data_IF_910056814442
#
_entry.id   IF_910056814442
#
_cell.length_a   1.000
_cell.length_b   1.000
_cell.length_c   1.000
_cell.angle_alpha   90.00
_cell.angle_beta   90.00
_cell.angle_gamma   90.00
#
_symmetry.space_group_name_H-M   'P 1'
#
loop_
_entity.id
_entity.type
_entity.pdbx_description
1 polymer ?
#
# COMPACT_ATOMS: atom_id res chain seq x y z
N UNK A 1 -7.40 -8.33 -16.39
CA UNK A 1 -8.20 -8.05 -15.59
C UNK A 1 -9.63 -9.12 -15.97
N UNK A 2 -9.50 -10.10 -17.06
CA UNK A 2 -10.52 -10.59 -17.23
C UNK A 2 -11.22 -12.05 -15.95
N UNK A 3 -10.07 -12.16 -15.19
CA UNK A 3 -10.17 -12.97 -14.14
C UNK A 3 -11.16 -11.84 -12.95
N UNK A 4 -11.56 -10.65 -12.90
CA UNK A 4 -12.41 -9.83 -11.96
C UNK A 4 -11.65 -9.76 -10.61
N UNK A 5 -10.28 -9.87 -10.38
CA UNK A 5 -9.77 -9.54 -9.41
C UNK A 5 -8.95 -8.08 -9.06
N UNK A 6 -9.46 -7.47 -10.17
CA UNK A 6 -8.62 -5.98 -10.57
C UNK A 6 -9.13 -5.29 -11.58
N UNK A 7 -9.85 -3.85 -11.36
CA UNK A 7 -10.00 -3.13 -12.41
C UNK A 7 -9.23 -3.06 -13.54
N UNK A 8 -10.07 -3.16 -14.77
CA UNK A 8 -8.90 -2.95 -16.22
C UNK A 8 -7.67 -2.01 -16.49
N UNK A 9 -8.33 -0.35 -15.41
CA UNK A 9 -7.29 0.45 -15.47
C UNK A 9 -6.04 -0.06 -14.46
N UNK A 10 -5.99 -0.73 -14.12
CA UNK A 10 -4.71 -1.39 -13.55
C UNK A 10 -3.84 -1.40 -14.49
N UNK A 11 -4.01 -2.30 -15.61
CA UNK A 11 -2.91 -2.69 -16.68
C UNK A 11 -2.65 -1.33 -17.54
N UNK A 12 -3.48 -0.47 -17.29
CA UNK A 12 -2.93 0.68 -18.11
C UNK A 12 -2.25 1.21 -17.63
N UNK A 13 -2.25 1.81 -15.96
CA UNK A 13 -1.37 2.22 -14.74
C UNK A 13 -0.32 1.39 -14.63
N UNK A 14 -0.33 0.40 -14.77
CA UNK A 14 1.34 -0.65 -14.87
C UNK A 14 1.65 -0.26 -16.43
N UNK A 15 1.19 -0.37 -17.09
CA UNK A 15 1.98 -0.04 -18.40
C UNK A 15 2.75 1.44 -18.72
N UNK A 16 1.84 2.13 -18.45
CA UNK A 16 2.24 3.42 -18.35
C UNK A 16 3.68 3.55 -17.43
N UNK A 17 3.27 3.31 -16.03
CA UNK A 17 4.62 3.28 -15.31
C UNK A 17 6.20 2.50 -15.78
N UNK A 18 5.66 1.22 -16.60
CA UNK A 18 6.78 0.96 -17.21
C UNK A 18 7.38 1.34 -18.34
N UNK A 19 6.76 2.23 -19.52
CA UNK A 19 6.93 2.85 -20.57
C UNK A 19 8.42 3.90 -20.44
N UNK A 20 9.45 3.91 -20.85
CA UNK A 20 10.24 4.26 -21.01
C UNK A 20 9.83 6.03 -21.08
N UNK A 21 9.16 6.07 -21.97
CA UNK A 21 8.50 7.22 -22.76
C UNK A 21 7.56 8.19 -21.46
N UNK A 22 7.23 7.43 -20.40
CA UNK A 22 6.72 8.04 -19.90
C UNK A 22 7.39 8.91 -18.62
N UNK A 23 6.51 10.39 -17.98
CA UNK A 23 6.79 11.30 -17.05
C UNK A 23 6.50 10.05 -15.58
N UNK A 24 6.19 8.83 -15.41
CA UNK A 24 6.77 8.45 -14.18
C UNK A 24 8.05 8.60 -13.96
N UNK A 25 9.53 8.21 -15.00
CA UNK A 25 10.58 8.47 -14.63
C UNK A 25 11.22 9.75 -13.88
N UNK A 26 10.79 11.11 -14.38
CA UNK A 26 11.05 12.17 -14.44
C UNK A 26 10.80 12.20 -13.22
N UNK A 27 9.68 11.72 -12.61
CA UNK A 27 8.74 11.86 -10.82
C UNK A 27 10.18 10.97 -9.86
N UNK A 28 10.90 9.92 -10.60
CA UNK A 28 11.68 9.44 -9.43
C UNK A 28 12.79 10.55 -9.13
N UNK A 29 13.24 11.06 -10.33
CA UNK A 29 14.37 12.39 -9.42
C UNK A 29 14.15 13.11 -9.06
N UNK A 30 13.15 13.92 -9.14
CA UNK A 30 12.25 15.14 -9.09
C UNK A 30 11.55 15.00 -7.35
N UNK A 31 11.39 13.42 -7.06
CA UNK A 31 10.56 13.42 -5.51
C UNK A 31 11.53 12.90 -4.14
N UNK A 32 11.17 13.31 -3.66
CA UNK A 32 11.09 12.58 -2.05
C UNK A 32 10.33 11.80 -1.67
N UNK A 33 10.59 10.32 -1.67
CA UNK A 33 9.32 9.61 -1.52
C UNK A 33 9.55 9.09 0.37
N UNK A 34 8.84 9.68 1.32
CA UNK A 34 8.54 9.88 2.40
C UNK A 34 8.23 8.33 3.07
N UNK A 35 8.67 7.46 3.31
CA UNK A 35 7.74 6.29 3.57
C UNK A 35 7.81 6.11 5.19
N UNK A 36 6.29 6.59 5.40
CA UNK A 36 6.16 6.07 6.86
C UNK A 36 5.82 4.34 7.16
N UNK A 37 6.53 3.76 7.75
CA UNK A 37 6.61 2.19 8.15
C UNK A 37 7.48 1.68 6.64
N UNK A 38 8.48 2.42 6.58
CA UNK A 38 9.48 1.57 5.20
C UNK A 38 9.47 0.10 5.30
N UNK A 39 9.27 -0.79 6.58
CA UNK A 39 9.65 -2.30 6.41
C UNK A 39 8.49 -2.87 6.30
N UNK A 40 7.14 -1.92 5.63
CA UNK A 40 6.09 -2.79 5.45
C UNK A 40 6.33 -3.78 3.92
N UNK A 41 5.51 -4.80 4.38
CA UNK A 41 5.90 -5.75 3.00
C UNK A 41 5.44 -5.50 1.96
N UNK A 42 4.30 -4.75 2.27
CA UNK A 42 3.24 -3.83 1.08
C UNK A 42 3.71 -2.42 0.49
N UNK A 43 4.59 -2.47 1.79
CA UNK A 43 5.34 -0.67 1.15
C UNK A 43 6.22 -0.92 -0.52
N UNK A 44 6.47 0.41 -0.98
CA UNK A 44 6.85 0.73 -2.16
C UNK A 44 8.54 0.81 -2.03
N UNK A 45 8.94 0.64 -0.88
CA UNK A 45 10.52 0.80 -0.75
C UNK A 45 11.37 0.07 -1.31
N UNK A 46 11.64 -1.15 -1.50
CA UNK A 46 12.37 -2.18 -2.15
C UNK A 46 12.25 -1.69 -3.59
N UNK A 47 11.21 -1.60 -4.18
CA UNK A 47 10.63 -1.46 -5.45
C UNK A 47 11.37 -0.01 -5.95
N UNK A 48 10.88 1.10 -5.23
CA UNK A 48 11.36 2.66 -5.60
C UNK A 48 13.05 2.53 -5.58
N UNK A 49 13.61 1.79 -4.76
CA UNK A 49 15.42 1.80 -4.19
C UNK A 49 15.37 0.90 -5.55
N UNK A 50 15.16 -0.03 -6.23
CA UNK A 50 15.71 -0.95 -7.32
C UNK A 50 15.24 0.32 -8.52
N UNK A 51 14.25 0.86 -8.57
CA UNK A 51 14.05 1.74 -9.66
C UNK A 51 14.92 3.42 -10.09
N UNK A 52 15.92 3.78 -8.98
CA UNK A 52 16.43 4.47 -8.33
C UNK A 52 15.71 5.73 -7.64
N UNK A 53 15.02 5.62 -6.68
CA UNK A 53 14.41 6.91 -6.54
C UNK A 53 15.02 6.81 -5.18
N UNK A 54 15.21 8.23 -4.59
CA UNK A 54 15.42 8.75 -3.30
C UNK A 54 14.35 8.35 -1.75
N UNK A 55 14.55 7.16 -1.44
CA UNK A 55 13.86 6.98 -0.42
C UNK A 55 13.97 7.67 1.36
N UNK A 56 12.80 8.91 2.18
CA UNK A 56 13.36 8.78 3.34
C UNK A 56 12.71 7.86 4.28
N UNK A 57 13.05 6.57 4.59
CA UNK A 57 12.38 5.35 5.59
C UNK A 57 12.12 5.71 6.98
N UNK A 58 11.18 5.51 6.83
CA UNK A 58 10.47 5.55 8.41
C UNK A 58 9.90 4.49 9.20
N UNK A 59 11.10 3.40 10.12
CA UNK A 59 10.60 2.36 10.78
C UNK A 59 11.68 2.60 12.18
N UNK A 60 10.80 1.35 12.88
CA UNK A 60 10.90 0.90 13.97
C UNK A 60 12.95 0.49 14.05
N UNK A 61 13.47 0.92 14.71
CA UNK A 61 15.04 -0.06 14.70
C UNK A 61 14.51 -1.50 14.84
N UNK A 62 15.41 -2.41 13.77
CA UNK A 62 15.56 -4.06 14.11
C UNK A 62 15.91 -4.26 12.99
N UNK A 63 15.82 -5.90 12.50
CA UNK A 63 16.40 -6.35 11.79
C UNK A 63 15.95 -6.18 10.68
N UNK A 64 14.96 -6.07 10.38
CA UNK A 64 14.13 -5.48 9.04
C UNK A 64 14.44 -4.45 8.60
N UNK A 65 14.98 -3.74 9.68
CA UNK A 65 15.01 -2.05 9.06
C UNK A 65 16.72 -2.26 8.38
N UNK A 66 17.36 -2.88 9.43
CA UNK A 66 18.97 -3.44 9.03
C UNK A 66 19.44 -3.94 7.94
N UNK A 67 18.43 -4.88 7.06
CA UNK A 67 18.27 -5.84 6.04
C UNK A 67 17.74 -4.59 4.93
N UNK A 68 17.09 -3.68 4.69
CA UNK A 68 16.92 -3.02 4.14
C UNK A 68 17.56 -2.23 4.16
N UNK A 69 18.42 -1.29 4.79
CA UNK A 69 20.21 -0.59 4.94
C UNK A 69 20.69 -1.64 4.00
N UNK A 70 21.11 -2.81 3.89
CA UNK A 70 22.09 -3.53 3.50
C UNK A 70 21.19 -3.76 1.85
N UNK A 71 20.52 -3.88 1.72
CA UNK A 71 19.26 -3.87 0.27
C UNK A 71 19.64 -2.90 -0.50
N UNK A 72 19.57 -1.60 0.27
CA UNK A 72 19.89 -0.13 -0.28
C UNK A 72 21.42 -0.25 -1.30
N UNK A 73 22.47 -0.99 -0.82
CA UNK A 73 23.65 -0.97 -1.50
C UNK A 73 23.57 -1.50 -2.40
N UNK A 74 22.51 -2.70 -2.78
CA UNK A 74 22.22 -3.31 -4.05
C UNK A 74 22.09 -2.77 -5.30
N UNK A 75 20.98 -1.48 -5.11
CA UNK A 75 20.04 -0.58 -5.78
C UNK A 75 20.78 0.58 -6.11
N UNK A 76 20.46 1.19 -7.28
CA UNK A 76 20.84 2.50 -7.83
C UNK A 76 20.15 3.77 -6.90
N UNK A 77 18.82 3.19 -5.94
CA UNK A 77 18.18 4.45 -5.18
C UNK A 77 19.08 4.65 -3.89
N UNK A 78 18.45 5.63 -3.67
CA UNK A 78 18.98 6.30 -1.86
C UNK A 78 18.00 5.95 -1.19
N UNK A 79 18.49 5.91 0.05
CA UNK A 79 17.79 5.27 1.58
C UNK A 79 18.41 6.20 2.25
N UNK A 80 17.14 7.29 2.66
CA UNK A 80 17.47 8.32 3.93
C UNK A 80 17.29 7.36 5.27
N UNK A 81 17.80 7.01 6.53
CA UNK A 81 16.70 6.59 7.59
C UNK A 81 17.18 7.46 8.59
N UNK A 82 16.29 8.00 9.46
CA UNK A 82 16.42 8.43 10.89
C UNK A 82 17.64 8.01 11.89
N UNK A 83 18.70 8.63 12.74
CA UNK A 83 19.73 8.16 13.23
C UNK A 83 19.85 9.24 14.48
N UNK A 84 19.53 8.75 15.57
CA UNK A 84 20.23 9.71 17.09
C UNK A 84 20.97 10.11 16.89
N UNK A 85 21.02 11.30 17.62
CA UNK A 85 22.30 12.30 17.09
C UNK A 85 23.43 11.95 17.88
N UNK A 86 23.36 11.31 19.04
CA UNK A 86 23.64 10.56 20.16
C UNK A 86 24.47 9.58 19.29
N UNK A 87 23.93 8.52 18.37
CA UNK A 87 24.40 7.77 18.01
C UNK A 87 24.96 7.90 16.69
N UNK A 88 24.90 9.10 15.73
CA UNK A 88 26.17 9.58 14.56
C UNK A 88 27.30 9.06 15.21
N UNK A 89 28.28 8.67 14.09
CA UNK A 89 29.71 8.52 13.88
C UNK A 89 30.18 10.00 14.06
N UNK A 90 30.78 10.27 14.29
CA UNK A 90 31.27 11.68 14.82
C UNK A 90 32.01 11.79 12.74
N UNK A 91 31.55 13.03 12.39
CA UNK A 91 32.08 13.25 10.94
C UNK A 91 33.83 13.11 11.31
N UNK A 92 34.09 12.76 10.13
CA UNK A 92 35.57 12.38 10.25
C UNK A 92 36.12 13.93 10.29
N UNK A 93 36.83 14.02 10.99
CA UNK A 93 38.14 14.89 11.67
C UNK A 93 38.74 15.14 10.35
N UNK A 94 38.48 16.42 9.46
CA UNK A 94 39.16 16.19 8.30
C UNK A 94 40.53 17.07 8.69
N UNK A 95 41.01 17.56 10.10
CA UNK A 95 42.13 18.08 10.71
C UNK A 95 43.48 16.91 10.11
N UNK A 96 43.27 15.83 9.79
CA UNK A 96 44.33 14.86 9.44
C UNK A 96 44.77 15.25 7.78
N UNK A 97 46.36 15.75 8.45
CA UNK A 97 47.36 16.82 7.12
C UNK A 97 47.07 16.08 5.63
N UNK A 98 46.88 14.78 5.72
CA UNK A 98 47.29 13.84 4.20
C UNK A 98 45.59 13.28 4.17
N UNK A 99 45.78 13.03 2.37
CA UNK A 99 44.48 12.62 2.52
C UNK A 99 44.08 11.34 2.74
N UNK A 100 43.44 10.52 3.38
CA UNK A 100 42.89 9.32 3.47
C UNK A 100 43.32 8.29 1.70
N UNK A 101 43.61 7.04 2.42
CA UNK A 101 43.96 6.05 1.25
C UNK A 101 42.62 5.35 1.11
N UNK A 102 42.50 4.92 0.05
CA UNK A 102 41.09 4.21 -0.62
C UNK A 102 40.94 3.19 0.60
N UNK A 103 41.53 2.43 1.11
CA UNK A 103 41.29 1.67 2.06
C UNK A 103 41.08 2.17 3.50
N UNK A 104 41.30 3.22 3.99
CA UNK A 104 40.61 3.93 5.19
C UNK A 104 39.42 4.31 4.50
N UNK A 105 39.06 5.22 3.72
CA UNK A 105 38.08 5.46 2.73
C UNK A 105 36.97 4.02 3.11
N UNK A 106 37.43 3.04 2.39
CA UNK A 106 36.42 1.60 2.66
C UNK A 106 36.03 1.70 4.11
N UNK A 107 37.06 1.33 4.66
CA UNK A 107 36.74 0.69 6.32
C UNK A 107 36.03 1.77 6.94
N UNK A 108 35.96 3.28 6.88
CA UNK A 108 35.51 3.97 7.43
C UNK A 108 33.77 4.15 6.91
N UNK A 109 33.42 4.09 5.84
CA UNK A 109 32.34 3.85 5.13
C UNK A 109 31.74 2.14 5.39
N UNK A 110 32.62 1.47 5.93
CA UNK A 110 31.90 -0.11 6.34
C UNK A 110 31.31 0.56 7.91
N UNK A 111 32.25 1.06 8.61
CA UNK A 111 31.91 1.29 9.58
C UNK A 111 30.81 2.23 10.39
N UNK A 112 30.51 3.29 9.06
CA UNK A 112 29.77 4.69 9.46
C UNK A 112 28.12 3.31 9.08
N UNK A 113 28.09 2.72 7.93
CA UNK A 113 26.88 1.71 7.15
C UNK A 113 26.55 0.57 8.31
N UNK A 114 27.72 0.18 9.54
CA UNK A 114 27.57 -0.41 10.01
C UNK A 114 26.91 -0.14 11.28
N UNK A 115 27.72 1.27 11.51
CA UNK A 115 26.51 1.38 12.95
C UNK A 115 24.95 1.90 12.61
N UNK A 116 24.77 2.85 11.62
CA UNK A 116 23.96 3.34 10.62
C UNK A 116 23.00 2.16 10.90
N UNK A 117 23.56 0.97 9.95
CA UNK A 117 21.83 -0.29 10.16
C UNK A 117 22.00 -0.76 11.50
N UNK A 118 22.92 -0.38 12.64
CA UNK A 118 22.47 -0.58 13.72
C UNK A 118 21.56 -0.10 15.04
N UNK A 119 22.06 1.32 14.55
CA UNK A 119 21.07 2.56 15.45
C UNK A 119 20.48 3.33 14.59
N UNK A 120 20.05 3.45 13.16
CA UNK A 120 18.74 3.57 12.36
C UNK A 120 17.68 3.06 13.04
N UNK A 121 16.67 4.33 12.70
CA UNK A 121 14.96 3.71 13.07
C UNK A 121 14.73 4.60 14.01
N UNK A 122 13.17 4.99 14.23
CA UNK A 122 12.62 5.73 14.96
C UNK A 122 11.25 4.95 15.23
N UNK A 123 10.48 5.43 16.36
CA UNK A 123 9.44 5.03 16.97
C UNK A 123 7.79 6.04 16.71
N UNK A 124 7.39 5.95 15.72
CA UNK A 124 6.24 7.33 15.48
C UNK A 124 5.32 7.37 16.78
N UNK A 125 5.07 6.33 17.79
CA UNK A 125 4.41 6.20 18.76
C UNK A 125 4.87 6.99 20.12
N UNK A 126 5.95 7.09 20.18
CA UNK A 126 6.85 7.75 21.12
C UNK A 126 7.68 8.86 20.49
N UNK A 127 8.25 9.08 19.46
CA UNK A 127 8.91 9.85 18.75
C UNK A 127 8.54 10.90 17.85
N UNK A 128 7.11 10.87 17.77
CA UNK A 128 6.07 11.74 16.97
C UNK A 128 6.73 13.05 16.41
N UNK A 129 7.06 14.35 17.69
CA UNK A 129 7.84 15.47 17.46
C UNK A 129 9.03 15.33 16.43
N UNK A 130 9.92 14.52 16.75
CA UNK A 130 11.37 14.56 16.13
C UNK A 130 11.26 13.71 14.81
N UNK A 131 10.11 12.89 14.54
CA UNK A 131 10.04 12.20 13.13
C UNK A 131 9.75 14.00 12.37
N UNK A 132 8.66 14.12 12.67
CA UNK A 132 8.11 15.48 12.10
C UNK A 132 9.49 16.62 11.99
N UNK A 133 9.82 16.81 12.68
CA UNK A 133 10.49 17.94 12.85
C UNK A 133 11.79 17.55 11.53
N UNK A 134 12.35 15.56 11.48
CA UNK A 134 13.42 15.39 11.08
C UNK A 134 12.97 15.56 9.08
N UNK A 135 11.34 15.23 8.95
CA UNK A 135 10.78 14.89 7.70
C UNK A 135 11.16 16.82 6.78
N UNK A 136 10.70 17.50 8.22
CA UNK A 136 10.73 18.88 7.39
C UNK A 136 11.75 19.14 7.18
N UNK A 137 13.20 19.14 7.48
CA UNK A 137 14.67 19.37 7.20
C UNK A 137 14.99 19.04 5.78
N UNK A 138 14.44 17.79 5.78
CA UNK A 138 14.94 16.86 4.00
C UNK A 138 15.01 17.77 3.12
N UNK A 139 14.16 18.46 2.56
CA UNK A 139 13.81 18.94 1.75
C UNK A 139 14.97 20.47 0.95
N UNK A 140 15.20 20.91 2.86
CA UNK A 140 15.75 21.99 2.93
C UNK A 140 17.51 21.55 3.29
N UNK A 141 17.63 20.47 3.34
CA UNK A 141 19.26 19.63 3.71
C UNK A 141 20.06 19.58 2.56
N UNK A 142 21.46 20.03 2.77
CA UNK A 142 22.66 20.03 1.38
C UNK A 142 23.08 19.31 0.76
N UNK A 143 22.12 17.99 1.02
CA UNK A 143 21.86 16.55 0.29
C UNK A 143 20.93 16.94 -1.20
N UNK A 144 21.94 17.31 -2.06
CA UNK A 144 21.01 16.95 -3.48
C UNK A 144 20.16 15.89 -4.13
N UNK A 145 20.25 14.90 -2.86
CA UNK A 145 19.46 13.65 -3.23
C UNK A 145 18.49 13.61 -2.43
N UNK A 146 18.05 15.18 -1.45
CA UNK A 146 16.71 15.72 -1.19
C UNK A 146 16.42 17.16 -1.05
N UNK A 147 17.28 17.79 -0.99
CA UNK A 147 17.16 18.95 -1.59
C UNK A 147 16.16 19.38 -2.47
N UNK A 148 15.51 20.22 -2.40
CA UNK A 148 14.37 20.85 -3.19
C UNK A 148 13.47 20.13 -4.41
N UNK A 149 13.41 18.52 -3.91
CA UNK A 149 12.94 17.79 -4.56
C UNK A 149 11.12 17.80 -3.67
N UNK A 150 9.89 17.59 -4.50
CA UNK A 150 8.73 17.12 -4.28
C UNK A 150 8.48 16.20 -3.03
N UNK A 151 7.83 15.99 -2.07
CA UNK A 151 7.57 15.14 -1.07
C UNK A 151 6.57 14.57 -1.49
N UNK A 152 7.08 12.83 -1.46
CA UNK A 152 5.75 11.67 -1.12
C UNK A 152 5.43 11.68 0.11
N UNK A 153 4.12 11.19 0.48
CA UNK A 153 4.24 11.34 2.09
C UNK A 153 3.73 9.68 2.24
N UNK A 154 3.67 8.96 1.69
CA UNK A 154 3.67 7.42 2.35
C UNK A 154 3.11 7.01 3.35
N UNK A 155 1.90 6.29 3.54
CA UNK A 155 1.25 6.00 4.83
C UNK A 155 0.89 4.81 4.64
N UNK A 156 2.22 3.91 5.56
CA UNK A 156 2.20 1.97 5.14
C UNK A 156 1.93 1.44 6.41
N UNK A 157 2.37 2.26 7.79
CA UNK A 157 2.26 1.82 8.91
C UNK A 157 0.99 0.84 9.43
N UNK A 158 1.21 -0.43 9.61
CA UNK A 158 0.08 -1.12 9.82
C UNK A 158 0.62 -1.96 11.32
N UNK A 159 -0.50 -1.95 12.01
CA UNK A 159 -0.21 -2.92 13.49
C UNK A 159 -1.31 -2.94 14.27
N UNK A 160 -1.24 -4.01 15.32
CA UNK A 160 -2.61 -5.16 15.94
C UNK A 160 -2.99 -4.10 16.68
N UNK A 161 -4.38 -4.39 17.06
CA UNK A 161 -5.41 -3.56 18.11
C UNK A 161 -5.38 -2.43 17.93
N UNK A 162 -5.32 -2.12 18.97
CA UNK A 162 -5.61 -0.16 19.18
C UNK A 162 -4.28 0.56 18.99
N UNK A 163 -3.05 -0.42 18.88
CA UNK A 163 -1.51 0.41 18.48
C UNK A 163 -1.97 1.17 17.18
N UNK A 164 -2.96 0.18 15.85
CA UNK A 164 -3.17 0.93 14.81
C UNK A 164 -3.43 2.20 14.70
N UNK A 165 -5.13 2.00 15.42
CA UNK A 165 -5.48 3.51 15.55
C UNK A 165 -4.52 4.46 15.79
N UNK A 166 -3.63 4.31 17.06
CA UNK A 166 -2.97 5.24 17.73
C UNK A 166 -1.42 5.61 16.44
N UNK A 167 -1.04 4.63 15.54
CA UNK A 167 -0.23 4.85 14.42
C UNK A 167 -0.97 5.37 14.04
N UNK A 168 -2.23 5.08 12.91
CA UNK A 168 -2.84 5.96 12.20
C UNK A 168 -3.14 7.37 12.51
N UNK A 169 -3.10 8.02 13.91
CA UNK A 169 -3.33 9.54 14.14
C UNK A 169 -2.19 9.82 14.35
N UNK A 170 -0.67 9.46 14.02
CA UNK A 170 0.12 9.67 14.77
C UNK A 170 0.61 9.93 13.13
N UNK A 171 0.15 9.06 12.05
CA UNK A 171 0.74 9.39 10.12
C UNK A 171 -0.18 10.95 10.02
N UNK A 172 -1.63 10.99 10.91
CA UNK A 172 -2.56 11.91 10.22
C UNK A 172 -1.90 12.95 10.93
N UNK A 173 -1.28 13.16 12.00
CA UNK A 173 -0.52 14.39 12.55
C UNK A 173 0.34 14.93 11.76
N UNK A 174 1.27 13.74 11.12
CA UNK A 174 2.36 14.03 10.05
C UNK A 174 1.83 14.50 8.72
N UNK A 175 1.05 14.41 8.26
CA UNK A 175 -0.09 14.46 7.08
C UNK A 175 -0.20 15.66 6.95
N UNK A 176 -0.45 16.30 8.40
CA UNK A 176 -1.02 17.94 8.10
C UNK A 176 -0.49 18.83 8.44
N UNK A 177 0.82 18.29 9.22
CA UNK A 177 2.07 19.28 9.82
C UNK A 177 3.03 19.30 8.92
N UNK A 178 3.35 18.60 7.67
CA UNK A 178 4.01 18.53 6.67
C UNK A 178 3.30 19.07 5.03
N UNK A 179 1.90 19.00 5.07
CA UNK A 179 1.18 19.97 4.27
C UNK A 179 1.29 20.85 3.80
N UNK A 180 1.40 21.48 5.52
CA UNK A 180 0.65 22.91 6.27
C UNK A 180 2.37 23.46 5.75
N UNK A 181 3.47 22.69 6.14
CA UNK A 181 4.87 23.31 5.50
C UNK A 181 5.05 23.40 3.98
N UNK A 182 4.70 22.52 3.26
CA UNK A 182 4.92 21.90 2.36
C UNK A 182 4.25 21.33 1.13
N UNK A 183 2.84 22.81 0.71
CA UNK A 183 1.42 22.44 -0.10
C UNK A 183 1.43 21.42 -1.35
N UNK A 184 2.71 21.41 -1.69
CA UNK A 184 2.89 20.74 -3.12
C UNK A 184 3.11 19.11 -2.52
N UNK A 185 3.10 18.85 -1.26
CA UNK A 185 3.36 17.20 -1.12
C UNK A 185 2.39 16.64 -1.66
N UNK A 186 2.32 15.12 -2.36
CA UNK A 186 1.76 14.34 -2.38
C UNK A 186 1.37 13.40 -1.51
N UNK A 187 0.53 12.71 -1.26
CA UNK A 187 -0.06 11.73 -0.35
C UNK A 187 0.08 10.11 -1.08
N UNK A 188 0.35 8.79 -0.34
CA UNK A 188 0.05 7.67 -0.87
C UNK A 188 -0.38 6.85 0.48
N UNK A 189 -1.49 6.18 -0.20
CA UNK A 189 -2.23 5.06 0.80
C UNK A 189 -2.25 3.49 -0.02
N UNK A 190 -2.62 3.02 1.09
CA UNK A 190 -3.15 1.91 0.14
C UNK A 190 -4.74 1.51 0.45
N UNK A 191 -5.29 1.34 -0.29
CA UNK A 191 -7.15 1.39 0.06
C UNK A 191 -6.93 0.04 0.65
N UNK A 192 -8.13 -0.17 1.49
CA UNK A 192 -8.30 -1.65 2.40
C UNK A 192 -9.69 -2.08 1.85
N UNK A 193 -10.05 -3.34 1.30
CA UNK A 193 -11.28 -3.83 0.97
C UNK A 193 -11.93 -3.85 2.80
N UNK A 194 -11.58 -3.60 3.61
CA UNK A 194 -11.51 -4.54 5.15
C UNK A 194 -13.14 -3.26 5.18
N UNK A 195 -13.54 -2.35 4.91
CA UNK A 195 -14.17 -1.51 5.38
C UNK A 195 -15.50 -1.33 4.57
N UNK A 196 -16.58 0.06 4.90
CA UNK A 196 -17.37 0.14 3.89
C UNK A 196 -17.11 1.61 3.30
N UNK A 197 -16.96 1.09 1.34
CA UNK A 197 -16.60 2.30 0.46
C UNK A 197 -17.93 1.75 -0.27
N UNK A 198 -17.79 3.06 -1.46
CA UNK A 198 -18.46 2.60 -2.58
C UNK A 198 -17.73 1.61 -3.85
N UNK A 199 -18.31 1.09 -4.76
CA UNK A 199 -17.87 0.12 -5.93
C UNK A 199 -18.45 0.98 -7.58
N UNK A 200 -17.71 0.29 -8.51
CA UNK A 200 -18.23 1.05 -9.62
C UNK A 200 -19.55 0.31 -10.17
N UNK A 201 -20.63 0.63 -10.62
CA UNK A 201 -21.64 0.21 -10.84
C UNK A 201 -21.48 -1.13 -11.47
N UNK A 202 -20.63 -1.26 -12.49
CA UNK A 202 -20.02 -2.43 -13.31
C UNK A 202 -19.36 -3.95 -12.70
N UNK A 203 -18.45 -2.97 -11.59
CA UNK A 203 -18.28 -4.24 -10.51
C UNK A 203 -19.75 -5.01 -9.65
N UNK A 204 -20.40 -4.18 -9.46
CA UNK A 204 -21.24 -4.48 -8.68
C UNK A 204 -22.47 -5.45 -9.76
N UNK A 205 -22.51 -4.91 -11.25
CA UNK A 205 -23.40 -5.58 -12.07
C UNK A 205 -22.29 -7.38 -12.57
N UNK A 206 -21.33 -7.45 -12.59
CA UNK A 206 -20.45 -8.66 -12.67
C UNK A 206 -20.83 -9.38 -12.06
N UNK A 207 -20.66 -8.67 -9.98
CA UNK A 207 -21.05 -9.70 -8.77
C UNK A 207 -22.63 -10.31 -9.33
N UNK A 208 -23.84 -9.62 -9.55
CA UNK A 208 -24.78 -9.87 -9.45
C UNK A 208 -24.71 -10.73 -10.64
N UNK A 209 -24.32 -10.37 -11.64
CA UNK A 209 -24.42 -12.04 -12.91
C UNK A 209 -23.73 -13.07 -12.61
N UNK A 210 -22.57 -12.90 -11.24
CA UNK A 210 -22.09 -14.03 -10.95
C UNK A 210 -22.94 -14.86 -10.10
N UNK A 211 -23.54 -14.10 -9.13
CA UNK A 211 -24.59 -15.03 -8.04
C UNK A 211 -25.90 -15.35 -8.64
N UNK A 212 -26.27 -14.81 -9.97
CA UNK A 212 -27.42 -15.56 -10.94
C UNK A 212 -26.99 -16.83 -11.88
N UNK A 213 -25.56 -17.09 -12.16
CA UNK A 213 -25.37 -18.27 -13.03
C UNK A 213 -23.99 -18.48 -11.71
N UNK A 214 -24.21 -19.31 -10.87
CA UNK A 214 -23.06 -19.71 -9.91
C UNK A 214 -22.53 -21.21 -10.70
N UNK A 215 -20.92 -20.85 -10.68
CA UNK A 215 -20.56 -22.16 -10.81
C UNK A 215 -20.82 -23.32 -10.91
N UNK A 216 -19.43 -24.58 -11.49
CA UNK A 216 -20.12 -25.81 -10.80
C UNK A 216 -19.45 -26.56 -9.34
N UNK A 217 -18.68 -25.51 -9.10
CA UNK A 217 -17.53 -25.70 -7.84
C UNK A 217 -18.44 -25.92 -6.68
N UNK A 218 -17.84 -25.34 -5.70
CA UNK A 218 -18.81 -25.18 -4.11
C UNK A 218 -20.06 -25.27 -4.06
N UNK A 219 -20.64 -24.89 -5.09
CA UNK A 219 -22.01 -25.17 -5.26
C UNK A 219 -23.07 -26.41 -5.29
N UNK A 220 -21.89 -27.07 -5.38
CA UNK A 220 -22.17 -28.46 -5.70
C UNK A 220 -22.27 -29.29 -4.04
N UNK A 221 -21.82 -28.60 -3.04
CA UNK A 221 -21.53 -28.74 -1.85
C UNK A 221 -22.70 -27.67 -1.02
N UNK A 222 -23.56 -26.80 -1.85
CA UNK A 222 -24.43 -26.45 -1.16
C UNK A 222 -25.51 -25.46 -2.38
N UNK A 223 -26.00 -26.61 -2.98
CA UNK A 223 -27.15 -25.96 -4.03
C UNK A 223 -27.64 -25.08 -4.31
N UNK A 224 -28.73 -24.95 -2.72
CA UNK A 224 -29.59 -24.49 -1.95
C UNK A 224 -28.86 -23.04 -2.06
N UNK A 225 -27.34 -22.96 -1.31
CA UNK A 225 -26.93 -21.81 -1.34
C UNK A 225 -27.07 -21.42 -0.26
N UNK A 226 -27.75 -22.15 0.70
CA UNK A 226 -28.48 -21.53 2.57
C UNK A 226 -26.83 -21.19 3.06
N UNK A 227 -27.08 -19.73 3.36
CA UNK A 227 -26.31 -19.21 4.48
C UNK A 227 -25.24 -18.39 3.56
N UNK A 228 -25.48 -18.09 2.26
CA UNK A 228 -24.72 -17.56 1.21
C UNK A 228 -25.39 -15.95 0.21
N UNK A 229 -25.27 -14.82 1.35
CA UNK A 229 -26.20 -13.62 0.97
C UNK A 229 -25.25 -13.17 -0.38
N UNK A 230 -26.44 -12.50 -1.12
CA UNK A 230 -25.69 -11.59 -2.58
C UNK A 230 -24.81 -10.43 -1.69
N UNK A 231 -23.47 -10.62 -2.70
CA UNK A 231 -22.67 -9.26 -2.11
C UNK A 231 -23.05 -7.71 -2.35
N UNK A 232 -24.27 -8.04 -3.52
CA UNK A 232 -24.64 -7.19 -3.75
C UNK A 232 -26.09 -6.48 -3.28
N UNK A 233 -26.10 -5.55 -2.50
CA UNK A 233 -27.38 -4.56 -1.70
C UNK A 233 -27.76 -3.55 -3.15
N UNK A 234 -29.21 -3.30 -2.97
CA UNK A 234 -29.44 -2.13 -3.85
C UNK A 234 -28.79 -0.90 -3.73
N UNK A 235 -28.91 0.25 -5.15
CA UNK A 235 -27.72 0.61 -5.00
C UNK A 235 -28.36 1.94 -4.41
N UNK A 236 -27.37 2.61 -3.68
CA UNK A 236 -27.62 4.34 -3.14
C UNK A 236 -27.81 4.86 -4.00
N UNK A 237 -28.81 5.85 -4.01
CA UNK A 237 -29.13 6.73 -5.06
C UNK A 237 -28.63 8.28 -3.98
N UNK A 238 -27.77 8.96 -4.51
CA UNK A 238 -27.50 10.45 -4.02
C UNK A 238 -28.05 11.49 -4.44
N UNK A 239 -28.55 12.47 -3.20
CA UNK A 239 -29.56 13.53 -3.68
C UNK A 239 -29.66 14.28 -5.17
N UNK A 240 -28.46 14.15 -5.78
CA UNK A 240 -28.16 14.36 -7.39
C UNK A 240 -28.75 13.71 -8.14
N UNK A 241 -29.11 12.49 -7.84
CA UNK A 241 -29.54 11.62 -8.46
C UNK A 241 -28.18 10.24 -9.12
N UNK A 242 -27.86 10.57 -8.70
CA UNK A 242 -26.33 9.29 -8.92
C UNK A 242 -26.57 8.09 -8.04
N UNK A 243 -26.42 6.87 -9.16
CA UNK A 243 -26.35 5.53 -8.21
C UNK A 243 -24.96 5.51 -8.06
N UNK A 244 -24.83 4.70 -6.70
CA UNK A 244 -23.89 4.40 -5.86
C UNK A 244 -23.83 2.81 -5.38
N UNK A 245 -23.00 2.10 -5.78
CA UNK A 245 -23.10 0.34 -5.31
C UNK A 245 -22.18 0.95 -3.58
N UNK A 246 -22.72 0.70 -2.65
CA UNK A 246 -22.05 0.47 -1.82
C UNK A 246 -21.61 -1.04 -1.03
N UNK A 247 -20.62 -1.50 -0.94
CA UNK A 247 -20.34 -2.35 -0.24
C UNK A 247 -19.92 -2.48 0.96
N UNK A 248 -19.91 -3.66 1.84
CA UNK A 248 -19.88 -4.15 2.80
C UNK A 248 -18.82 -5.24 3.28
N UNK A 249 -17.37 -4.25 3.15
CA UNK A 249 -16.14 -4.83 3.07
C UNK A 249 -15.90 -5.93 4.97
N UNK A 250 -16.74 -4.81 5.45
CA UNK A 250 -16.26 -5.10 7.18
C UNK A 250 -16.32 -6.36 7.20
N UNK A 251 -14.93 -6.27 7.66
CA UNK A 251 -14.20 -8.56 7.93
C UNK A 251 -14.53 -8.35 9.89
N UNK A 252 -15.00 -9.34 10.08
CA UNK A 252 -15.53 -9.61 11.52
C UNK A 252 -13.82 -10.22 12.21
N UNK A 253 -12.75 -10.88 11.60
CA UNK A 253 -11.55 -11.28 12.23
C UNK A 253 -10.29 -10.34 11.79
N UNK A 254 -10.83 -8.54 10.96
CA UNK A 254 -9.89 -7.50 11.04
C UNK A 254 -10.66 -7.35 12.71
N UNK A 255 -11.74 -7.20 13.31
CA UNK A 255 -11.80 -6.64 14.67
C UNK A 255 -12.22 -4.67 13.72
N UNK A 256 -12.84 -4.20 15.15
CA UNK A 256 -13.49 -2.84 15.08
C UNK A 256 -12.15 -1.53 14.77
N UNK A 257 -10.76 -2.02 15.85
CA UNK A 257 -9.92 -1.35 15.47
C UNK A 257 -9.08 -1.42 14.10
N UNK A 258 -9.20 -1.64 13.36
CA UNK A 258 -8.66 -2.20 11.76
C UNK A 258 -9.56 -1.32 10.96
N UNK A 259 -10.96 -1.51 11.20
CA UNK A 259 -12.11 -1.40 10.72
C UNK A 259 -11.64 0.38 10.80
N UNK A 260 -11.55 1.16 11.90
CA UNK A 260 -11.66 2.54 12.23
C UNK A 260 -9.99 2.79 11.84
N UNK A 261 -9.15 2.34 11.98
CA UNK A 261 -7.68 2.91 11.44
C UNK A 261 -8.18 3.16 10.17
N UNK A 262 -8.30 2.21 9.20
CA UNK A 262 -8.00 2.44 7.88
C UNK A 262 -9.87 3.26 7.35
N UNK A 263 -10.80 3.42 8.38
CA UNK A 263 -11.59 4.43 7.65
C UNK A 263 -11.05 5.43 7.95
N UNK A 264 -10.63 5.73 8.87
CA UNK A 264 -9.37 7.52 9.18
C UNK A 264 -8.62 7.16 8.01
N UNK A 265 -7.80 6.59 7.86
CA UNK A 265 -6.79 6.83 6.55
C UNK A 265 -7.57 7.23 5.27
N UNK A 266 -8.82 6.70 5.01
CA UNK A 266 -9.77 6.68 4.04
C UNK A 266 -10.01 8.08 3.99
N UNK A 267 -10.69 8.34 4.99
CA UNK A 267 -11.14 9.71 4.64
C UNK A 267 -9.85 10.85 5.11
N UNK A 268 -9.01 10.76 5.70
CA UNK A 268 -7.54 11.60 5.49
C UNK A 268 -7.38 11.65 3.79
N UNK A 269 -7.27 10.55 2.88
CA UNK A 269 -7.19 10.82 1.95
C UNK A 269 -8.49 11.39 1.21
N UNK A 270 -9.61 11.05 1.03
CA UNK A 270 -10.53 11.95 0.27
C UNK A 270 -10.70 13.26 0.44
N UNK A 271 -10.13 13.71 1.82
CA UNK A 271 -10.22 15.10 2.45
C UNK A 271 -9.51 15.80 1.51
N UNK A 272 -7.96 15.71 1.71
CA UNK A 272 -6.25 16.22 1.07
C UNK A 272 -7.19 16.14 -0.10
N UNK A 273 -7.76 15.09 -0.82
CA UNK A 273 -7.49 15.16 -2.22
C UNK A 273 -8.94 15.87 -2.51
N UNK A 274 -9.74 15.71 -2.02
CA UNK A 274 -11.00 17.28 -2.30
C UNK A 274 -10.47 19.04 -2.11
N UNK A 275 -9.18 18.84 -0.84
CA UNK A 275 -8.41 20.25 -0.77
C UNK A 275 -7.87 20.52 -2.06
N UNK A 276 -7.46 19.94 -3.16
CA UNK A 276 -6.53 20.20 -3.81
C UNK A 276 -5.25 19.04 -4.20
N UNK A 277 -5.06 18.36 -3.05
CA UNK A 277 -3.87 17.84 -3.25
C UNK A 277 -4.10 16.40 -4.07
N UNK A 278 -2.72 16.14 -3.96
CA UNK A 278 -2.62 14.37 -5.25
C UNK A 278 -2.14 13.76 -4.11
N UNK A 279 -3.53 12.56 -4.52
CA UNK A 279 -3.46 11.45 -3.36
C UNK A 279 -3.26 10.52 -4.37
N UNK A 280 -2.58 9.54 -4.06
CA UNK A 280 -2.80 8.00 -4.38
C UNK A 280 -3.20 7.05 -3.27
N UNK A 281 -4.50 6.26 -3.53
CA UNK A 281 -5.11 5.72 -2.73
C UNK A 281 -5.60 4.65 -3.46
N UNK A 282 -5.37 3.67 -4.13
CA UNK A 282 -5.67 2.44 -5.00
C UNK A 282 -5.83 1.85 -3.72
N UNK A 283 -7.33 0.65 -4.16
CA UNK A 283 -6.94 -0.37 -3.30
C UNK A 283 -6.35 -1.69 -3.70
N UNK A 284 -5.73 -1.82 -2.52
CA UNK A 284 -4.98 -2.94 -2.22
C UNK A 284 -5.48 -4.79 -2.02
N UNK A 285 -4.86 -5.73 -2.73
CA UNK A 285 -5.06 -7.27 -2.32
C UNK A 285 -5.19 -7.53 -1.36
N UNK A 286 -5.91 -8.34 -0.60
CA UNK A 286 -5.47 -9.11 0.39
C UNK A 286 -3.87 -9.43 0.08
N UNK A 287 -2.89 -9.99 0.85
CA UNK A 287 -1.62 -10.05 0.54
C UNK A 287 -1.53 -11.58 1.75
N UNK A 288 -0.46 -12.45 1.06
CA UNK A 288 -0.07 -13.69 2.16
C UNK A 288 1.22 -12.99 2.61
N UNK A 289 1.61 -11.57 3.79
CA UNK A 289 2.61 -11.60 4.05
C UNK A 289 2.99 -12.62 5.52
N UNK A 290 4.21 -12.39 5.44
CA UNK A 290 4.52 -12.99 7.25
C UNK A 290 3.71 -12.69 8.65
N UNK A 291 3.47 -11.85 8.60
CA UNK A 291 2.83 -11.12 9.40
C UNK A 291 1.13 -11.22 9.39
N UNK A 292 1.02 -12.01 8.54
CA UNK A 292 -0.75 -12.40 8.50
C UNK A 292 -0.35 -13.79 8.16
N UNK A 293 0.26 -14.48 8.06
CA UNK A 293 0.78 -15.92 8.09
C UNK A 293 1.34 -17.17 9.15
N UNK A 294 1.42 -15.98 10.33
CA UNK A 294 1.85 -16.70 11.70
C UNK A 294 0.87 -16.90 12.41
N UNK A 295 -0.52 -16.01 12.00
CA UNK A 295 -1.48 -16.13 12.97
C UNK A 295 -1.99 -18.08 11.99
N UNK A 296 -2.64 -18.72 12.20
CA UNK A 296 -2.95 -20.25 11.57
C UNK A 296 -4.49 -19.87 11.11
N UNK A 297 -5.29 -19.03 11.86
CA UNK A 297 -6.80 -18.61 11.50
C UNK A 297 -6.72 -17.88 9.91
N UNK A 298 -5.84 -17.01 10.23
CA UNK A 298 -5.84 -16.06 8.60
C UNK A 298 -5.26 -16.33 7.83
N UNK A 299 -4.30 -17.91 8.07
CA UNK A 299 -3.68 -18.29 7.22
C UNK A 299 -4.54 -19.65 6.31
N UNK A 300 -5.37 -19.79 7.26
CA UNK A 300 -6.57 -20.77 6.98
C UNK A 300 -7.65 -20.51 5.87
N UNK A 301 -7.88 -19.24 6.31
CA UNK A 301 -8.71 -18.01 5.66
C UNK A 301 -8.67 -17.81 4.10
N UNK A 302 -7.12 -17.29 3.68
CA UNK A 302 -6.41 -16.96 2.94
C UNK A 302 -6.08 -18.01 1.65
N UNK A 303 -5.94 -19.07 2.72
CA UNK A 303 -5.83 -20.89 1.53
C UNK A 303 -7.58 -21.45 1.13
N UNK A 304 -8.39 -20.63 1.46
CA UNK A 304 -9.72 -20.70 1.09
C UNK A 304 -10.28 -19.93 -0.12
N UNK A 305 -9.76 -18.95 0.26
CA UNK A 305 -10.22 -17.81 -0.40
C UNK A 305 -10.61 -17.86 -1.72
N UNK A 306 -9.73 -18.36 -2.89
CA UNK A 306 -9.52 -18.85 -4.22
C UNK A 306 -10.93 -19.54 -4.32
N UNK A 307 -11.71 -20.55 -3.48
CA UNK A 307 -12.70 -21.10 -3.62
C UNK A 307 -13.92 -20.66 -3.93
N UNK A 308 -13.95 -19.40 -3.68
CA UNK A 308 -14.85 -18.34 -4.30
C UNK A 308 -14.43 -17.32 -5.52
N UNK A 309 -14.30 -17.80 -6.55
CA UNK A 309 -14.11 -16.82 -7.58
C UNK A 309 -14.59 -15.77 -7.80
N UNK A 310 -14.06 -14.52 -8.14
CA UNK A 310 -12.66 -14.49 -8.12
C UNK A 310 -11.53 -13.78 -7.40
N UNK A 311 -12.11 -14.30 -6.09
CA UNK A 311 -11.59 -14.11 -5.05
C UNK A 311 -10.13 -14.44 -5.24
N UNK A 312 -8.74 -13.56 -4.58
CA UNK A 312 -7.21 -14.12 -4.84
C UNK A 312 -6.88 -13.25 -3.47
N UNK A 313 -5.39 -13.89 -2.90
CA UNK A 313 -4.51 -13.49 -2.44
C UNK A 313 -3.42 -13.54 -2.79
N UNK A 314 -2.69 -12.38 -2.92
CA UNK A 314 -1.38 -12.20 -3.33
C UNK A 314 0.02 -12.09 -3.06
N UNK A 315 1.40 -12.63 -3.42
CA UNK A 315 2.25 -12.26 -2.49
C UNK A 315 2.42 -11.37 -2.74
N UNK A 316 3.35 -10.59 -1.78
CA UNK A 316 3.70 -9.39 -1.64
C UNK A 316 4.71 -8.74 -2.53
N UNK A 317 5.60 -9.83 -3.11
CA UNK A 317 6.34 -9.32 -4.28
C UNK A 317 6.10 -9.04 -5.40
N UNK A 318 4.67 -10.00 -5.65
CA UNK A 318 3.52 -9.37 -6.94
C UNK A 318 2.99 -8.31 -6.57
N UNK A 319 2.04 -7.72 -5.45
CA UNK A 319 1.93 -6.71 -4.97
C UNK A 319 2.92 -5.66 -4.74
N UNK A 320 3.48 -5.42 -4.53
CA UNK A 320 4.18 -4.41 -3.93
C UNK A 320 5.14 -3.77 -5.11
N UNK A 321 5.40 -3.90 -5.95
CA UNK A 321 5.78 -3.54 -7.72
C UNK A 321 4.70 -3.09 -8.20
N UNK A 322 3.59 -4.05 -8.22
CA UNK A 322 2.55 -3.44 -8.87
C UNK A 322 1.78 -2.00 -7.71
N UNK A 323 1.69 -2.18 -6.97
CA UNK A 323 0.74 -1.09 -6.50
C UNK A 323 2.00 0.38 -6.28
N UNK A 324 3.68 -0.12 -6.32
CA UNK A 324 4.46 0.86 -6.64
C UNK A 324 4.09 1.54 -7.71
N UNK A 325 4.24 0.62 -9.12
CA UNK A 325 3.38 1.03 -10.46
C UNK A 325 2.11 1.73 -10.61
N UNK A 326 0.83 1.56 -9.86
CA UNK A 326 -0.16 2.58 -9.38
C UNK A 326 0.29 3.82 -8.90
N UNK A 327 1.25 4.02 -8.05
CA UNK A 327 1.68 5.45 -7.34
C UNK A 327 2.13 6.14 -8.27
N UNK A 328 3.22 5.48 -9.20
CA UNK A 328 3.68 6.04 -9.99
C UNK A 328 3.26 6.83 -11.25
N UNK A 329 1.93 6.20 -11.97
CA UNK A 329 1.19 6.78 -12.64
C UNK A 329 0.31 7.19 -11.64
N UNK A 330 -0.47 7.33 -10.51
CA UNK A 330 -1.19 8.40 -9.90
C UNK A 330 -0.95 9.59 -9.77
N UNK A 331 1.00 9.59 -9.55
CA UNK A 331 1.59 10.95 -9.12
C UNK A 331 1.96 11.59 -10.56
N UNK A 332 1.66 10.93 -11.77
CA UNK A 332 2.01 11.89 -13.01
C UNK A 332 1.00 11.74 -14.26
N UNK A 333 0.25 10.88 -14.23
CA UNK A 333 -0.88 10.85 -15.54
C UNK A 333 -1.96 11.81 -15.05
N UNK A 334 -2.23 12.49 -16.01
CA UNK A 334 -3.17 13.91 -15.96
C UNK A 334 -4.53 13.43 -15.92
N UNK A 335 -4.88 12.22 -16.28
CA UNK A 335 -6.02 11.56 -15.94
C UNK A 335 -6.70 10.52 -14.73
N UNK A 336 -5.66 10.35 -13.93
CA UNK A 336 -5.71 9.60 -13.06
C UNK A 336 -6.50 10.27 -12.09
N UNK A 337 -7.23 9.16 -10.94
CA UNK A 337 -8.29 9.78 -10.09
C UNK A 337 -7.22 10.47 -9.03
N UNK A 338 -5.77 10.41 -8.85
CA UNK A 338 -4.92 10.47 -7.55
C UNK A 338 -5.20 12.18 -7.86
N UNK A 339 -5.15 12.79 -9.13
CA UNK A 339 -5.01 14.44 -9.84
C UNK A 339 -6.32 14.92 -9.08
N UNK A 340 -6.11 16.17 -8.18
CA UNK A 340 -7.17 16.67 -7.57
C UNK A 340 -8.02 17.54 -9.08
N UNK A 341 -7.31 18.12 -10.05
CA UNK A 341 -8.46 18.71 -10.67
C UNK A 341 -9.35 17.46 -11.68
N UNK A 342 -8.87 15.68 -11.75
CA UNK A 342 -9.87 15.05 -12.05
C UNK A 342 -11.09 15.57 -11.64
N UNK A 343 -12.17 15.65 -12.06
CA UNK A 343 -13.34 15.94 -11.60
C UNK A 343 -14.37 13.97 -11.23
N UNK A 344 -14.12 13.73 -9.59
CA UNK A 344 -14.99 12.94 -9.63
C UNK A 344 -16.44 12.32 -9.75
N UNK A 345 -17.05 11.73 -9.45
CA UNK A 345 -18.61 11.28 -9.34
C UNK A 345 -18.87 11.87 -7.86
N UNK A 346 -17.80 10.95 -7.21
CA UNK A 346 -18.05 11.18 -5.59
C UNK A 346 -17.13 11.22 -4.94
N UNK A 347 -16.23 11.31 -3.49
CA UNK A 347 -14.89 11.54 -3.09
C UNK A 347 -14.54 9.68 -3.04
N UNK A 348 -15.56 9.22 -2.96
CA UNK A 348 -14.97 7.72 -2.71
C UNK A 348 -14.69 7.14 -3.95
N UNK A 349 -15.27 7.44 -5.02
CA UNK A 349 -14.77 7.03 -6.14
C UNK A 349 -13.10 7.42 -6.77
N UNK A 350 -12.49 8.17 -5.56
CA UNK A 350 -10.97 7.88 -5.85
C UNK A 350 -10.26 6.74 -5.67
N UNK A 351 -11.10 5.76 -4.73
CA UNK A 351 -9.95 4.32 -4.81
C UNK A 351 -10.33 3.69 -5.81
N UNK A 352 -11.48 4.03 -6.79
CA UNK A 352 -11.95 3.08 -7.93
C UNK A 352 -10.69 3.01 -9.33
N UNK A 353 -10.18 3.82 -9.44
CA UNK A 353 -8.92 3.93 -10.37
C UNK A 353 -7.69 3.12 -10.24
N UNK A 354 -7.29 1.99 -11.13
CA UNK A 354 -6.39 1.50 -11.19
C UNK A 354 -6.16 0.15 -9.55
N UNK A 355 -7.55 0.15 -9.28
CA UNK A 355 -7.83 -1.24 -8.27
C UNK A 355 -7.57 -2.75 -8.23
N UNK A 356 -6.47 -2.99 -7.73
CA UNK A 356 -5.99 -4.24 -7.12
C UNK A 356 -6.97 -4.79 -6.41
N UNK A 357 -8.08 -4.78 -6.25
CA UNK A 357 -9.13 -5.62 -5.28
C UNK A 357 -8.61 -6.72 -4.72
N UNK A 358 -8.68 -7.71 -5.27
CA UNK A 358 -8.16 -9.00 -5.22
C UNK A 358 -9.83 -9.85 -5.31
N UNK A 359 -10.76 -9.27 -6.21
CA UNK A 359 -12.09 -10.08 -6.52
C UNK A 359 -13.17 -10.12 -5.46
N UNK A 360 -12.87 -9.11 -4.59
CA UNK A 360 -13.54 -9.47 -3.76
C UNK A 360 -15.32 -8.13 -4.22
N UNK A 361 -14.86 -7.31 -5.00
CA UNK A 361 -16.01 -6.45 -5.81
C UNK A 361 -16.59 -7.63 -6.36
N UNK A 362 -16.43 -8.34 -7.42
CA UNK A 362 -16.90 -9.08 -8.28
C UNK A 362 -17.46 -10.51 -8.23
N UNK A 363 -17.04 -10.30 -6.70
CA UNK A 363 -17.48 -12.09 -5.91
C UNK A 363 -18.93 -12.05 -5.84
N UNK A 364 -19.46 -12.91 -6.36
CA UNK A 364 -20.96 -13.33 -5.85
C UNK A 364 -21.81 -13.35 -4.83
N UNK A 365 -20.81 -13.95 -3.85
CA UNK A 365 -21.25 -13.90 -2.44
C UNK A 365 -20.91 -12.58 -1.49
N UNK A 366 -21.26 -12.08 -0.50
CA UNK A 366 -21.14 -11.04 0.60
C UNK A 366 -19.72 -11.96 1.91
N UNK A 367 -18.70 -11.32 1.29
CA UNK A 367 -17.50 -12.19 2.79
C UNK A 367 -18.36 -12.46 3.84
N UNK A 368 -18.76 -12.03 4.56
CA UNK A 368 -19.37 -12.35 6.11
C UNK A 368 -20.39 -13.50 5.75
N UNK A 369 -20.62 -13.60 4.97
CA UNK A 369 -21.82 -15.03 4.43
C UNK A 369 -21.33 -16.14 4.17
N UNK A 370 -20.15 -16.37 3.33
CA UNK A 370 -19.25 -17.24 3.14
C UNK A 370 -17.72 -17.56 3.76
N UNK A 371 -17.49 -16.63 4.86
CA UNK A 371 -16.49 -16.45 5.53
C UNK A 371 -16.57 -18.07 6.29
N UNK A 372 -17.61 -18.89 6.89
CA UNK A 372 -17.34 -20.40 7.51
C UNK A 372 -16.77 -21.48 6.22
N UNK A 373 -17.80 -21.19 4.90
CA UNK A 373 -17.22 -21.85 3.76
C UNK A 373 -15.70 -22.00 3.68
N UNK A 374 -15.54 -20.48 3.05
CA UNK A 374 -13.51 -20.48 3.06
C UNK A 374 -12.98 -20.68 4.04
N UNK A 375 -13.24 -20.33 5.29
CA UNK A 375 -12.58 -21.47 6.43
C UNK A 375 -12.40 -22.93 6.24
N UNK A 376 -13.69 -23.54 5.91
CA UNK A 376 -13.27 -24.89 5.46
C UNK A 376 -13.12 -25.36 4.61
N UNK A 377 -13.00 -24.16 3.02
CA UNK A 377 -12.26 -24.82 1.97
C UNK A 377 -10.77 -24.51 2.19
N UNK A 378 -10.18 -23.85 2.89
CA UNK A 378 -9.01 -24.04 3.20
C UNK A 378 -8.24 -25.16 4.13
N UNK A 379 -8.88 -25.49 4.85
CA UNK A 379 -8.97 -26.64 5.62
C UNK A 379 -8.67 -28.03 4.96
N UNK A 380 -9.82 -27.82 4.39
CA UNK A 380 -10.13 -29.12 3.13
C UNK A 380 -8.90 -29.34 2.12
N UNK A 381 -8.56 -28.04 1.41
CA UNK A 381 -7.83 -28.08 0.10
C UNK A 381 -6.19 -28.08 0.77
N UNK A 382 -6.19 -27.35 1.61
CA UNK A 382 -4.39 -26.94 1.80
C UNK A 382 -3.64 -26.13 1.02
N UNK A 383 -4.58 -24.55 1.09
CA UNK A 383 -3.69 -24.22 -0.28
C UNK A 383 -3.73 -24.70 -1.22
N UNK A 384 -4.09 -25.76 -1.88
CA UNK A 384 -4.21 -26.96 -3.55
C UNK A 384 -4.92 -25.92 -3.96
N UNK A 385 -5.82 -25.25 -3.59
CA UNK A 385 -6.34 -24.44 -4.35
C UNK A 385 -5.89 -22.69 -5.00
N UNK A 386 -4.78 -22.81 -4.51
CA UNK A 386 -3.54 -21.52 -5.23
C UNK A 386 -3.04 -23.01 -6.25
N UNK A 387 -3.10 -23.05 -7.13
CA UNK A 387 -2.73 -23.83 -8.42
C UNK A 387 -2.35 -22.18 -9.12
N UNK A 388 -1.78 -21.66 -9.54
CA UNK A 388 -1.20 -20.39 -10.15
C UNK A 388 -1.07 -21.04 -11.23
N UNK A 389 -1.70 -22.43 -12.10
CA UNK A 389 -1.30 -22.68 -13.67
C UNK A 389 -2.57 -22.13 -14.26
N UNK A 390 -4.08 -21.73 -13.84
CA UNK A 390 -5.46 -21.46 -14.51
C UNK A 390 -5.44 -19.59 -15.12
N UNK A 391 -3.97 -19.08 -14.88
CA UNK A 391 -3.66 -17.88 -15.36
C UNK A 391 -2.57 -17.87 -16.54
N UNK A 392 -2.12 -18.65 -16.54
CA UNK A 392 -0.75 -18.56 -17.93
C UNK A 392 -1.40 -19.98 -18.96
N UNK A 393 -2.28 -20.57 -18.77
CA UNK A 393 -2.57 -21.43 -19.35
C UNK A 393 -4.01 -21.22 -20.08
N UNK A 394 -4.22 -20.38 -20.80
CA UNK A 394 -5.45 -19.67 -21.99
C UNK A 394 -4.93 -18.97 -22.84
N UNK A 395 -4.24 -19.40 -23.61
CA UNK A 395 -3.67 -19.15 -25.18
C UNK A 395 -4.03 -20.30 -25.51
#
# INVERSE_FOLDING_TARGET
CAYGSAEPSLSEAVRFALDPASPARGCLSDTLFVVLGGTSAAGPVRTLLAMGASVACLARKGSKLKDLVQLAESTPGTLLVPVPACDLPREIDTVSKRPPSEDEIRRQSEEYRATVGEKAGADLLTQLPEVIAWIKQLPGSDDDRSRGKRLVLGNYIYLDGEKHVRATMAMDTIVASVCSTFPDTALAYLGSPSIAYSIPLEAAAASNATYDRPGLGLHRLNPFRIGWDRNMRRPVVSGDGRQTQVMNGLASFQGPNYALAKTLQHYRAYVMRASGTTVSASFAPPMRTDSMLHVPAVKTFLDGLEAFPPNIALPPETCAPVMTAVLLYDLTAKESSANPEVRLGHVMDLMHGAALHGGSWRCAYAGKSIEKSIFLAGKTFGGRAACHDAVVKKK
#
